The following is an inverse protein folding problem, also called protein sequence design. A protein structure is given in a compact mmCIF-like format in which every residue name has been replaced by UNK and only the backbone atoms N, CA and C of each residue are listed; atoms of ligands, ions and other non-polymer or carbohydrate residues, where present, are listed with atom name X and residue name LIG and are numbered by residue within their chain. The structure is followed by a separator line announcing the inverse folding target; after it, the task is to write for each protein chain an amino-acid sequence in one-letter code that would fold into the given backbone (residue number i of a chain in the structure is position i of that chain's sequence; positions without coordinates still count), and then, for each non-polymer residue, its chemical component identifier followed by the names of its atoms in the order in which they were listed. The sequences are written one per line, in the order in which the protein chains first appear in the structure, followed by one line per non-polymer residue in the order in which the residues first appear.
data_IF_961645516508
#
_entry.id   IF_961645516508
#
_cell.length_a   1.000
_cell.length_b   1.000
_cell.length_c   1.000
_cell.angle_alpha   90.00
_cell.angle_beta   90.00
_cell.angle_gamma   90.00
#
_symmetry.space_group_name_H-M   'P 1'
#
loop_
_entity.id
_entity.type
_entity.pdbx_description
1 polymer ?
#
# COMPACT_ATOMS: atom_id res chain seq x y z
N UNK A 1 -46.15 18.09 -8.67
CA UNK A 1 -44.90 18.25 -9.10
C UNK A 1 -44.27 17.78 -7.71
N UNK A 2 -44.02 16.45 -8.06
CA UNK A 2 -43.27 15.21 -7.02
C UNK A 2 -41.50 15.61 -7.12
N UNK A 3 -41.53 16.53 -6.23
CA UNK A 3 -39.11 16.04 -5.64
C UNK A 3 -38.98 14.90 -5.24
N UNK A 4 -38.56 14.28 -5.91
CA UNK A 4 -37.84 13.61 -5.70
C UNK A 4 -36.14 13.94 -4.73
N UNK A 5 -36.20 13.65 -4.03
CA UNK A 5 -35.13 13.77 -2.57
C UNK A 5 -33.92 12.56 -3.16
N UNK A 6 -32.95 12.87 -3.73
CA UNK A 6 -31.65 12.35 -3.84
C UNK A 6 -31.14 12.03 -2.23
N UNK A 7 -31.25 10.51 -1.93
CA UNK A 7 -30.59 10.53 -0.84
C UNK A 7 -29.37 10.03 -1.61
N UNK A 8 -28.10 11.06 -1.04
CA UNK A 8 -26.35 10.75 -1.13
C UNK A 8 -26.49 10.12 0.11
N UNK A 9 -26.68 8.42 -0.51
CA UNK A 9 -26.23 7.99 0.22
C UNK A 9 -24.52 7.59 0.65
N UNK A 10 -23.58 8.34 1.80
CA UNK A 10 -22.66 7.70 1.78
C UNK A 10 -22.78 6.23 2.15
N UNK A 11 -22.14 5.37 0.99
CA UNK A 11 -21.96 4.07 1.89
C UNK A 11 -20.40 4.34 1.87
N UNK A 12 -20.16 4.32 3.41
CA UNK A 12 -19.19 3.74 4.12
C UNK A 12 -19.09 2.31 3.23
N UNK A 13 -18.21 2.19 2.00
CA UNK A 13 -17.11 0.96 1.95
C UNK A 13 -16.66 0.74 3.10
N UNK A 14 -16.70 -0.42 3.43
CA UNK A 14 -16.15 -0.83 4.37
C UNK A 14 -14.98 -1.46 3.89
N UNK A 15 -14.08 -1.01 3.54
CA UNK A 15 -12.61 -1.77 2.49
C UNK A 15 -12.36 -2.80 3.33
N UNK A 16 -12.47 -3.70 3.67
CA UNK A 16 -12.08 -5.27 3.91
C UNK A 16 -10.69 -5.21 3.76
N UNK A 17 -10.17 -5.05 4.57
CA UNK A 17 -8.53 -5.15 5.18
C UNK A 17 -8.14 -6.20 4.40
N UNK A 18 -6.49 -6.22 3.97
CA UNK A 18 -6.05 -7.30 3.48
C UNK A 18 -6.37 -8.57 4.58
N UNK A 19 -6.87 -9.79 4.04
CA UNK A 19 -7.19 -10.76 4.54
C UNK A 19 -6.29 -11.49 4.99
N UNK A 20 -4.87 -10.87 5.00
CA UNK A 20 -3.52 -11.07 6.41
C UNK A 20 -2.98 -10.40 5.95
N UNK A 21 -1.85 -9.45 7.42
CA UNK A 21 -1.31 -9.01 7.21
C UNK A 21 0.47 -9.54 7.36
N UNK A 22 1.14 -9.00 6.78
CA UNK A 22 2.51 -10.04 6.54
C UNK A 22 3.63 -8.80 6.68
N UNK A 23 4.83 -9.04 7.50
CA UNK A 23 5.79 -8.55 8.44
C UNK A 23 6.67 -7.79 7.48
N UNK A 24 7.16 -6.39 7.69
CA UNK A 24 8.09 -5.75 6.81
C UNK A 24 9.40 -6.95 5.79
N UNK A 25 9.95 -7.89 6.86
CA UNK A 25 11.01 -8.74 6.52
C UNK A 25 10.24 -10.07 5.34
N UNK A 26 9.32 -10.23 5.61
CA UNK A 26 8.38 -11.50 4.99
C UNK A 26 8.61 -12.74 5.75
N UNK A 27 8.75 -12.04 6.83
CA UNK A 27 9.08 -13.61 7.65
C UNK A 27 7.17 -14.56 8.41
N UNK A 28 6.91 -13.53 9.06
CA UNK A 28 5.57 -13.81 9.23
C UNK A 28 4.15 -13.42 8.51
N UNK A 29 3.05 -13.93 9.40
CA UNK A 29 1.86 -13.56 8.80
C UNK A 29 0.64 -13.63 9.65
N UNK A 30 0.17 -12.89 9.91
CA UNK A 30 -0.91 -13.13 10.94
C UNK A 30 -2.43 -12.64 10.12
N UNK A 31 -3.51 -13.57 10.70
CA UNK A 31 -5.02 -12.99 10.24
C UNK A 31 -5.71 -13.79 11.60
N UNK A 32 -7.16 -12.83 11.41
CA UNK A 32 -8.03 -13.93 12.13
C UNK A 32 -8.93 -14.97 10.94
N UNK A 33 -9.02 -15.82 11.20
CA UNK A 33 -9.30 -17.01 11.02
C UNK A 33 -10.73 -17.56 11.92
N UNK A 34 -10.98 -18.49 11.03
CA UNK A 34 -12.13 -19.11 11.79
C UNK A 34 -13.04 -19.06 10.68
N UNK A 35 -14.58 -19.63 11.69
CA UNK A 35 -15.95 -19.56 10.68
C UNK A 35 -17.07 -19.11 11.91
N UNK A 36 -18.03 -18.28 11.08
CA UNK A 36 -19.00 -17.73 11.95
C UNK A 36 -18.73 -17.01 13.41
N UNK A 37 -18.81 -17.44 13.97
CA UNK A 37 -17.97 -16.59 15.85
C UNK A 37 -17.20 -17.05 16.18
N UNK A 38 -16.70 -18.25 15.67
CA UNK A 38 -15.55 -18.83 16.49
C UNK A 38 -14.31 -18.51 15.57
N UNK A 39 -13.88 -17.08 15.94
CA UNK A 39 -12.79 -16.81 15.05
C UNK A 39 -11.37 -16.19 16.22
N UNK A 40 -10.18 -16.87 15.96
CA UNK A 40 -9.20 -16.94 16.39
C UNK A 40 -8.09 -16.25 15.41
N UNK A 41 -6.89 -15.46 16.14
CA UNK A 41 -5.69 -15.43 15.16
C UNK A 41 -4.61 -16.44 15.15
N UNK A 42 -4.35 -16.34 13.94
CA UNK A 42 -3.90 -17.41 12.94
C UNK A 42 -2.51 -16.62 12.65
N UNK A 43 -1.49 -17.33 12.99
CA UNK A 43 -0.01 -16.94 12.67
C UNK A 43 0.40 -18.02 11.60
N UNK A 44 0.84 -17.46 10.61
CA UNK A 44 1.75 -17.78 8.93
C UNK A 44 3.58 -17.97 9.40
N UNK A 45 3.95 -18.81 9.27
CA UNK A 45 5.37 -18.55 9.39
C UNK A 45 5.82 -19.08 7.69
N UNK A 46 6.18 -17.99 7.13
CA UNK A 46 6.21 -17.67 5.83
C UNK A 46 8.06 -18.20 5.30
N UNK A 47 8.67 -17.75 6.33
CA UNK A 47 10.12 -18.31 5.78
C UNK A 47 10.62 -19.73 6.28
N UNK A 48 11.77 -20.31 5.46
CA UNK A 48 11.52 -21.73 5.86
C UNK A 48 11.38 -22.56 4.59
N UNK A 49 11.56 -23.85 4.43
CA UNK A 49 11.55 -24.43 2.98
C UNK A 49 9.65 -24.76 2.88
N UNK A 50 8.76 -24.53 4.15
CA UNK A 50 7.27 -24.60 3.78
C UNK A 50 6.71 -23.97 4.74
N UNK A 51 6.31 -23.25 4.59
CA UNK A 51 5.14 -22.21 5.31
C UNK A 51 4.56 -22.82 5.82
N UNK A 52 3.76 -22.80 6.82
CA UNK A 52 2.78 -23.18 8.33
C UNK A 52 2.25 -21.98 9.32
N UNK A 53 0.93 -22.43 9.14
CA UNK A 53 0.26 -21.74 9.62
C UNK A 53 0.15 -22.35 11.35
N UNK A 54 -0.10 -21.55 12.26
CA UNK A 54 -0.25 -21.77 14.02
C UNK A 54 -1.67 -21.34 14.24
N UNK A 55 -2.66 -22.08 14.73
CA UNK A 55 -3.70 -21.30 15.59
C UNK A 55 -3.48 -21.06 16.90
N UNK A 56 -4.15 -19.74 16.73
CA UNK A 56 -3.65 -18.89 18.59
C UNK A 56 -5.03 -19.13 19.38
N UNK A 57 -5.81 -19.85 19.78
CA UNK A 57 -6.80 -19.92 20.62
C UNK A 57 -6.82 -19.47 21.55
N UNK A 58 -7.97 -18.47 22.00
CA UNK A 58 -7.80 -17.67 23.44
C UNK A 58 -9.13 -18.39 24.63
N UNK A 59 -9.19 -18.18 25.49
CA UNK A 59 -10.18 -18.99 26.38
C UNK A 59 -11.60 -18.28 25.46
N UNK A 60 -12.02 -17.49 24.71
CA UNK A 60 -13.04 -17.25 24.64
C UNK A 60 -12.88 -16.83 22.76
N UNK A 61 -13.50 -17.03 21.35
CA UNK A 61 -13.15 -17.08 20.15
C UNK A 61 -13.21 -15.18 20.47
N UNK A 62 -13.00 -14.67 19.40
CA UNK A 62 -12.50 -13.13 18.58
C UNK A 62 -13.51 -12.55 17.80
N UNK A 63 -13.63 -11.54 18.03
CA UNK A 63 -14.71 -10.63 17.46
C UNK A 63 -14.60 -10.39 16.25
N UNK A 64 -15.37 -10.33 15.23
CA UNK A 64 -14.82 -9.68 14.08
C UNK A 64 -14.18 -8.48 13.62
N UNK A 65 -14.24 -7.56 14.65
CA UNK A 65 -13.98 -6.12 14.76
C UNK A 65 -12.27 -6.56 15.61
N UNK A 66 -11.63 -7.37 15.96
CA UNK A 66 -10.32 -7.92 16.29
C UNK A 66 -9.21 -8.09 15.06
N UNK A 67 -8.69 -6.65 15.05
CA UNK A 67 -7.02 -6.02 14.32
C UNK A 67 -6.03 -7.26 14.99
N UNK A 68 -5.64 -7.59 13.64
CA UNK A 68 -4.29 -8.45 14.05
C UNK A 68 -3.09 -8.55 13.05
N UNK A 69 -2.19 -8.29 13.86
CA UNK A 69 -0.85 -7.85 13.21
C UNK A 69 0.72 -8.22 13.50
N UNK A 70 1.22 -8.86 12.88
CA UNK A 70 2.39 -9.88 13.08
C UNK A 70 3.62 -9.30 13.42
N UNK A 71 4.13 -9.54 14.52
CA UNK A 71 5.85 -8.86 14.74
C UNK A 71 7.05 -10.05 14.19
N UNK A 72 8.26 -9.26 13.84
CA UNK A 72 8.86 -10.12 12.97
C UNK A 72 10.20 -11.44 14.32
N UNK A 73 9.36 -11.06 15.61
CA UNK A 73 9.91 -12.02 17.11
C UNK A 73 8.99 -13.17 16.86
N UNK A 74 7.58 -13.51 15.52
CA UNK A 74 6.49 -14.17 15.76
C UNK A 74 5.72 -14.50 16.80
N UNK A 75 5.76 -13.32 17.19
CA UNK A 75 4.41 -12.79 18.01
C UNK A 75 3.55 -12.17 17.10
N UNK A 76 2.36 -12.16 17.85
CA UNK A 76 0.91 -11.52 17.07
C UNK A 76 0.21 -10.57 18.27
N UNK A 77 0.35 -9.63 17.31
CA UNK A 77 -0.44 -8.00 18.45
C UNK A 77 -1.63 -8.39 17.73
N UNK A 78 -2.41 -8.54 18.99
CA UNK A 78 -3.95 -8.18 18.86
C UNK A 78 -4.97 -6.94 19.54
N UNK A 79 -5.85 -6.45 18.69
CA UNK A 79 -6.29 -5.03 18.93
C UNK A 79 -7.92 -5.50 19.12
N UNK A 80 -8.57 -5.36 20.71
CA UNK A 80 -9.88 -5.65 20.85
C UNK A 80 -10.51 -4.51 20.97
N UNK A 81 -11.87 -3.99 20.71
CA UNK A 81 -12.97 -3.06 21.09
C UNK A 81 -13.86 -3.07 22.26
N UNK A 82 -13.32 -2.59 23.12
CA UNK A 82 -14.16 -2.95 24.58
C UNK A 82 -14.23 -1.59 25.13
N UNK A 83 -16.00 -1.54 25.35
CA UNK A 83 -16.69 -0.10 26.08
C UNK A 83 -15.97 1.25 25.72
N UNK A 84 -15.14 1.66 24.36
CA UNK A 84 -14.91 2.66 24.30
C UNK A 84 -13.45 2.79 24.50
N UNK A 85 -12.75 1.51 24.64
CA UNK A 85 -11.24 1.36 24.78
C UNK A 85 -10.86 0.47 24.10
N UNK A 86 -9.58 0.67 23.59
CA UNK A 86 -8.94 0.00 22.70
C UNK A 86 -7.86 -1.08 23.86
N UNK A 87 -7.92 -2.47 23.85
CA UNK A 87 -7.20 -2.54 24.39
C UNK A 87 -6.22 -3.98 23.78
N UNK A 88 -5.24 -3.91 24.03
CA UNK A 88 -3.54 -4.39 23.20
C UNK A 88 -2.82 -6.06 23.68
N UNK A 89 -2.98 -6.85 23.13
CA UNK A 89 -2.37 -8.06 23.70
C UNK A 89 -1.51 -8.56 22.37
N UNK A 90 -0.48 -9.27 23.00
CA UNK A 90 0.74 -10.27 22.08
C UNK A 90 0.31 -11.47 22.81
N UNK A 91 -0.16 -12.48 21.59
CA UNK A 91 -0.32 -13.59 21.40
C UNK A 91 0.87 -14.29 20.86
N UNK A 92 1.00 -15.69 20.88
CA UNK A 92 2.64 -16.28 20.68
C UNK A 92 2.02 -17.77 21.12
N UNK A 93 2.53 -19.19 20.20
CA UNK A 93 2.55 -20.23 20.47
C UNK A 93 3.42 -20.86 22.02
N UNK A 94 2.88 -21.55 22.67
CA UNK A 94 3.57 -22.14 23.81
C UNK A 94 3.86 -23.41 23.79
N UNK A 95 3.91 -23.92 23.00
CA UNK A 95 3.69 -25.47 22.82
C UNK A 95 2.08 -25.85 22.34
N UNK A 96 1.69 -26.86 22.94
CA UNK A 96 0.41 -27.09 22.77
C UNK A 96 -1.10 -25.86 22.79
N UNK A 97 -0.31 -24.62 23.78
CA UNK A 97 -1.93 -23.82 23.65
C UNK A 97 -1.08 -22.61 23.85
N UNK A 98 -1.85 -21.31 23.40
CA UNK A 98 -1.67 -19.83 23.41
C UNK A 98 -1.12 -19.06 24.51
N UNK A 99 0.24 -18.79 24.20
CA UNK A 99 0.36 -17.71 25.39
C UNK A 99 0.14 -15.67 25.26
N UNK A 100 -0.93 -15.88 26.10
CA UNK A 100 -1.03 -14.18 25.78
C UNK A 100 -0.33 -12.99 26.85
N UNK A 101 0.19 -12.16 26.29
CA UNK A 101 1.01 -10.94 27.41
C UNK A 101 -0.38 -9.98 27.29
N UNK A 102 -0.98 -9.03 27.77
CA UNK A 102 -1.65 -8.04 27.81
C UNK A 102 -0.63 -6.47 27.62
N UNK A 103 -0.78 -5.89 27.14
CA UNK A 103 -0.05 -4.38 27.34
C UNK A 103 -0.61 -3.27 27.40
N UNK A 104 -1.95 -3.62 27.69
CA UNK A 104 -2.77 -2.22 28.60
C UNK A 104 -3.66 -1.84 27.32
N UNK A 105 -4.33 -0.51 27.13
CA UNK A 105 -4.89 -0.14 26.09
C UNK A 105 -5.14 2.02 26.43
N UNK A 106 -5.89 1.99 24.87
CA UNK A 106 -6.30 3.60 25.04
C UNK A 106 -8.00 3.62 25.46
N UNK A 107 -7.82 4.91 25.71
CA UNK A 107 -8.83 5.24 25.98
C UNK A 107 -9.84 6.17 24.23
N UNK A 108 -10.31 5.54 23.94
CA UNK A 108 -10.70 5.70 22.33
C UNK A 108 -11.98 4.82 21.60
N UNK A 109 -12.82 5.59 21.04
CA UNK A 109 -13.67 4.92 20.72
C UNK A 109 -13.26 4.60 18.98
N UNK A 110 -12.19 5.58 18.69
CA UNK A 110 -11.81 4.95 17.12
C UNK A 110 -10.38 5.31 17.01
N UNK A 111 -9.60 3.50 16.46
CA UNK A 111 -8.13 3.34 16.48
C UNK A 111 -7.98 2.83 15.00
N UNK A 112 -6.86 3.08 14.71
CA UNK A 112 -6.43 2.82 13.28
C UNK A 112 -5.02 1.83 13.82
N UNK A 113 -4.27 0.57 13.40
CA UNK A 113 -3.39 0.31 13.08
C UNK A 113 -2.89 0.39 12.01
N UNK A 114 -1.45 1.04 12.55
CA UNK A 114 -0.70 1.28 10.92
C UNK A 114 0.08 -0.29 10.53
N UNK A 115 0.04 0.10 8.85
CA UNK A 115 1.09 -1.44 8.57
C UNK A 115 2.35 -1.92 10.01
N UNK A 116 2.92 -3.04 9.64
CA UNK A 116 3.90 -3.23 10.37
C UNK A 116 5.20 -2.15 10.21
N UNK A 117 5.66 -2.04 11.13
CA UNK A 117 6.79 -1.46 11.25
C UNK A 117 8.55 -1.93 10.82
N UNK A 118 8.80 -1.25 9.33
CA UNK A 118 9.93 -1.41 9.26
C UNK A 118 11.09 -2.60 10.09
N UNK A 119 11.28 -2.17 10.97
CA UNK A 119 12.25 -2.72 12.11
C UNK A 119 11.29 -4.17 12.47
N UNK A 120 9.95 -4.22 12.45
CA UNK A 120 9.44 -5.45 12.55
C UNK A 120 9.25 -5.70 13.96
N UNK A 121 9.63 -5.09 14.83
CA UNK A 121 9.55 -4.80 16.50
C UNK A 121 8.61 -4.17 16.71
N UNK A 122 8.51 -2.91 16.25
CA UNK A 122 7.25 -2.14 16.99
C UNK A 122 5.99 -2.34 16.04
N UNK A 123 4.98 -1.78 16.77
CA UNK A 123 3.39 -1.12 16.72
C UNK A 123 3.03 -0.32 16.72
N UNK A 124 2.02 0.27 15.64
CA UNK A 124 1.75 2.06 16.12
C UNK A 124 0.14 1.78 15.77
N UNK A 125 -0.16 2.89 16.07
CA UNK A 125 -1.67 3.05 15.90
C UNK A 125 -2.18 4.74 15.91
N UNK A 126 -2.85 5.15 14.75
CA UNK A 126 -3.17 6.83 14.93
C UNK A 126 -4.75 6.24 15.71
N UNK A 127 -4.60 7.85 16.18
CA UNK A 127 -5.94 8.26 16.99
C UNK A 127 -6.52 9.38 16.37
N UNK A 128 -7.42 9.24 15.51
CA UNK A 128 -8.06 10.39 15.41
C UNK A 128 -9.01 10.87 16.06
N UNK A 129 -8.71 12.36 16.58
CA UNK A 129 -9.40 13.38 17.18
C UNK A 129 -10.14 14.43 16.30
N UNK A 130 -10.75 15.46 17.15
CA UNK A 130 -11.28 16.83 16.28
C UNK A 130 -10.73 17.70 15.71
N UNK A 131 -9.44 17.73 15.93
CA UNK A 131 -8.46 19.00 15.60
C UNK A 131 -6.82 18.49 14.97
N UNK A 132 -6.80 17.25 15.60
CA UNK A 132 -5.33 16.44 15.51
C UNK A 132 -5.31 14.89 15.48
N UNK A 133 -4.67 14.16 15.04
CA UNK A 133 -4.71 12.92 15.13
C UNK A 133 -2.72 12.12 15.96
N UNK A 134 -3.57 11.35 17.30
CA UNK A 134 -1.88 10.94 17.68
C UNK A 134 -1.96 9.91 16.90
N UNK A 135 -0.57 9.75 17.28
CA UNK A 135 0.39 8.66 17.00
C UNK A 135 1.01 7.71 17.99
N UNK A 136 0.36 6.85 18.45
CA UNK A 136 0.79 5.89 19.24
C UNK A 136 1.49 4.77 18.80
N UNK A 137 2.78 4.26 19.71
CA UNK A 137 3.81 3.16 19.79
C UNK A 137 2.95 2.09 20.34
N UNK A 138 2.20 1.30 20.14
CA UNK A 138 1.46 -0.10 21.11
C UNK A 138 2.25 -0.83 21.28
N UNK A 139 3.19 -0.78 20.54
CA UNK A 139 4.24 -2.65 20.90
C UNK A 139 6.19 -1.89 21.06
N UNK A 140 6.93 -2.05 21.64
CA UNK A 140 8.15 -1.61 21.53
C UNK A 140 8.23 -0.58 22.82
N UNK A 141 7.50 0.06 23.30
CA UNK A 141 7.95 0.50 24.34
C UNK A 141 8.36 0.37 25.64
N UNK A 142 8.16 1.09 26.69
CA UNK A 142 8.83 0.64 27.96
C UNK A 142 7.69 -0.23 28.89
N UNK A 143 6.08 0.59 29.08
CA UNK A 143 5.05 0.19 30.08
C UNK A 143 3.80 -0.11 29.23
N UNK A 144 4.17 -0.04 28.05
CA UNK A 144 2.78 -0.48 27.10
C UNK A 144 2.52 0.64 26.05
N UNK A 145 1.25 0.82 25.95
CA UNK A 145 1.45 1.86 24.62
C UNK A 145 1.76 3.58 25.09
N UNK A 146 2.27 3.56 24.20
CA UNK A 146 3.42 5.39 24.63
C UNK A 146 2.59 5.95 23.70
N UNK A 147 1.89 7.54 23.75
CA UNK A 147 1.76 8.31 23.09
C UNK A 147 3.57 9.02 22.26
N UNK A 148 3.61 9.23 21.07
CA UNK A 148 4.42 9.55 20.24
C UNK A 148 4.77 10.69 19.74
N UNK A 149 4.08 10.89 18.73
CA UNK A 149 3.50 12.37 18.15
C UNK A 149 2.05 12.64 18.22
N UNK A 150 2.01 14.09 17.92
CA UNK A 150 0.95 14.57 17.63
C UNK A 150 0.72 15.55 16.05
N UNK A 151 -0.23 14.82 15.24
CA UNK A 151 -0.28 15.78 14.31
C UNK A 151 -1.00 16.56 13.73
N UNK A 152 -1.04 17.87 13.60
CA UNK A 152 -2.67 18.54 13.27
C UNK A 152 -3.70 18.50 12.12
N UNK A 153 -4.91 18.17 12.13
CA UNK A 153 -5.60 18.00 11.38
C UNK A 153 -6.16 16.53 11.30
N UNK A 154 -7.08 15.51 10.51
CA UNK A 154 -7.51 14.28 10.88
C UNK A 154 -6.28 13.67 9.52
N UNK A 155 -6.17 12.84 10.01
CA UNK A 155 -5.04 11.69 9.48
C UNK A 155 -5.53 10.44 8.95
N UNK A 156 -5.49 9.75 7.93
CA UNK A 156 -5.24 8.68 7.57
C UNK A 156 -4.51 7.88 6.70
N UNK A 157 -4.94 6.34 6.31
CA UNK A 157 -3.89 5.75 5.92
C UNK A 157 -2.44 5.77 6.63
N UNK A 158 -1.46 5.66 6.05
CA UNK A 158 -0.50 5.31 6.89
C UNK A 158 0.93 4.20 5.89
N UNK A 159 2.09 5.16 5.49
CA UNK A 159 2.74 4.46 4.69
C UNK A 159 4.48 4.97 5.33
N UNK A 160 5.47 3.94 5.37
CA UNK A 160 6.45 3.57 5.95
C UNK A 160 7.78 3.92 4.68
N UNK A 161 7.99 5.43 4.95
CA UNK A 161 9.27 6.06 3.77
C UNK A 161 10.60 5.46 4.11
N UNK A 162 10.89 5.08 5.32
CA UNK A 162 12.13 4.53 5.40
C UNK A 162 12.80 3.03 6.45
N UNK A 163 13.22 2.39 6.50
CA UNK A 163 13.88 1.63 7.13
C UNK A 163 13.91 1.30 8.35
N UNK A 164 13.91 2.72 8.86
CA UNK A 164 14.14 2.85 10.36
C UNK A 164 12.93 2.59 11.77
N UNK A 165 11.56 3.30 10.36
CA UNK A 165 10.57 3.16 10.74
C UNK A 165 10.30 4.77 11.40
N UNK A 166 11.30 5.29 11.14
CA UNK A 166 11.09 7.17 11.62
C UNK A 166 10.16 7.92 10.66
N UNK A 167 10.32 7.49 9.61
CA UNK A 167 9.20 8.82 8.49
C UNK A 167 8.66 7.65 8.41
N UNK A 168 7.39 8.10 8.48
CA UNK A 168 5.63 7.69 8.34
C UNK A 168 5.39 8.50 7.13
N UNK A 169 4.70 8.31 6.44
CA UNK A 169 3.16 9.54 5.62
C UNK A 169 2.15 9.23 6.55
N UNK A 170 1.30 9.93 5.67
CA UNK A 170 -0.07 10.07 6.10
C UNK A 170 -0.82 11.15 5.03
N UNK A 171 -2.09 10.64 4.97
CA UNK A 171 -2.63 11.35 4.25
C UNK A 171 -3.74 12.58 5.13
N UNK A 172 -3.65 13.43 5.02
CA UNK A 172 -4.01 14.53 5.91
C UNK A 172 -5.26 15.10 5.38
N UNK A 173 -6.34 15.70 5.91
CA UNK A 173 -7.56 16.39 5.58
C UNK A 173 -7.04 17.86 5.76
N UNK A 174 -7.38 18.91 4.83
CA UNK A 174 -7.03 20.25 4.35
C UNK A 174 -8.12 20.83 4.52
N UNK A 175 -8.97 21.11 6.30
CA UNK A 175 -10.10 21.49 7.01
C UNK A 175 -10.87 20.53 7.26
N UNK A 176 -12.54 20.48 7.08
CA UNK A 176 -12.93 19.60 7.59
C UNK A 176 -13.60 19.46 6.70
N UNK A 177 -13.50 18.28 5.58
CA UNK A 177 -14.49 17.73 4.18
C UNK A 177 -13.70 18.71 3.08
N UNK A 178 -12.61 19.03 3.56
CA UNK A 178 -11.24 19.48 2.63
C UNK A 178 -11.29 18.45 1.21
N UNK A 179 -9.62 18.79 0.82
CA UNK A 179 -8.94 17.98 -0.20
C UNK A 179 -7.84 17.03 0.92
N UNK A 180 -7.89 15.71 0.64
CA UNK A 180 -6.93 14.92 1.14
C UNK A 180 -5.35 15.38 0.69
N UNK A 181 -4.18 15.47 1.29
CA UNK A 181 -2.60 15.49 1.00
C UNK A 181 -1.72 14.85 1.59
N UNK A 182 -0.73 14.08 0.99
CA UNK A 182 0.11 13.08 1.70
C UNK A 182 0.66 14.31 2.45
N UNK A 183 1.27 14.09 3.55
CA UNK A 183 2.42 14.67 4.50
C UNK A 183 3.41 13.50 4.78
N UNK A 184 4.56 14.21 5.18
CA UNK A 184 5.60 13.25 6.26
C UNK A 184 5.44 13.75 7.39
N UNK A 185 5.99 12.83 8.22
CA UNK A 185 5.39 12.98 10.02
C UNK A 185 6.65 12.41 10.36
N UNK A 186 7.55 12.99 11.02
CA UNK A 186 9.05 12.48 11.74
C UNK A 186 8.63 12.23 12.96
N UNK A 187 8.60 11.23 13.52
CA UNK A 187 8.25 10.48 14.88
C UNK A 187 9.15 10.53 15.81
N UNK A 188 10.76 10.86 15.60
CA UNK A 188 11.55 11.05 16.37
C UNK A 188 11.36 12.68 16.64
N UNK A 189 10.85 13.39 16.01
CA UNK A 189 10.54 14.99 15.98
C UNK A 189 8.91 15.13 16.85
N UNK A 190 8.62 14.70 17.51
CA UNK A 190 7.27 14.63 17.61
C UNK A 190 6.20 14.59 17.13
N UNK A 191 6.54 14.49 15.68
CA UNK A 191 5.55 14.81 14.76
C UNK A 191 5.67 15.90 13.53
N UNK A 192 6.85 16.22 13.37
CA UNK A 192 6.73 17.57 12.82
C UNK A 192 6.49 16.88 11.51
N UNK A 193 6.04 17.95 10.89
CA UNK A 193 5.33 17.55 9.46
C UNK A 193 5.87 18.17 8.31
N UNK A 194 5.79 17.62 7.17
CA UNK A 194 6.16 18.17 5.67
C UNK A 194 5.12 17.97 5.16
N UNK A 195 5.13 18.79 3.95
CA UNK A 195 4.05 18.48 2.51
C UNK A 195 4.77 17.30 1.48
N UNK A 196 4.61 16.28 1.64
CA UNK A 196 4.69 15.02 0.54
C UNK A 196 4.24 14.76 -0.55
N UNK A 197 2.69 15.31 -1.05
CA UNK A 197 2.12 15.33 -2.14
C UNK A 197 1.43 16.30 -1.94
N UNK A 198 1.23 17.18 -3.00
CA UNK A 198 0.29 18.22 -3.39
C UNK A 198 0.40 18.48 -4.94
N UNK A 199 -0.03 17.98 -5.51
CA UNK A 199 -0.19 17.57 -7.35
C UNK A 199 -1.42 18.90 -7.62
N UNK A 200 -2.68 19.10 -7.22
CA UNK A 200 -3.08 20.19 -7.72
C UNK A 200 -3.99 20.85 -6.16
N UNK A 201 -4.24 22.21 -6.42
CA UNK A 201 -4.92 22.89 -4.67
C UNK A 201 -6.15 22.07 -4.22
N UNK A 202 -7.19 21.73 -5.45
CA UNK A 202 -8.55 20.98 -4.81
C UNK A 202 -8.46 19.92 -4.62
N UNK A 203 -7.15 18.61 -5.68
CA UNK A 203 -6.73 17.64 -5.74
C UNK A 203 -6.77 16.45 -4.44
N UNK A 204 -7.63 15.66 -4.49
CA UNK A 204 -7.33 14.54 -2.98
C UNK A 204 -6.24 13.56 -3.71
N UNK A 205 -5.12 13.63 -2.81
CA UNK A 205 -3.46 13.15 -3.31
C UNK A 205 -3.13 12.26 -2.38
N UNK A 206 -3.25 10.85 -2.43
CA UNK A 206 -3.08 9.48 -1.33
C UNK A 206 -1.46 9.26 -2.08
N UNK A 207 -1.01 8.43 -0.95
CA UNK A 207 0.28 7.90 -0.45
C UNK A 207 -0.56 6.02 -0.48
N UNK A 208 -0.67 5.66 -1.35
CA UNK A 208 -0.71 4.04 -1.30
C UNK A 208 0.32 3.00 -1.12
N UNK A 209 1.55 3.37 -1.44
CA UNK A 209 2.69 2.80 -1.29
C UNK A 209 3.74 3.60 -1.51
N UNK A 210 5.03 2.75 -0.97
CA UNK A 210 6.19 3.38 -0.81
C UNK A 210 7.62 2.26 -1.01
N UNK A 211 8.05 2.76 -1.94
CA UNK A 211 9.11 1.43 -1.57
C UNK A 211 10.36 2.27 -1.13
N UNK A 212 11.19 2.06 0.27
CA UNK A 212 12.46 3.37 0.75
C UNK A 212 13.34 2.48 0.17
N UNK A 213 14.03 1.54 -0.70
CA UNK A 213 15.11 1.71 -1.42
C UNK A 213 15.45 2.40 -2.58
N UNK A 214 14.43 2.04 -3.39
CA UNK A 214 14.45 2.91 -4.80
C UNK A 214 13.38 4.35 -4.79
N UNK A 215 13.18 4.73 -3.54
CA UNK A 215 12.14 6.36 -3.67
C UNK A 215 11.01 5.84 -4.15
N UNK A 216 10.76 4.62 -5.08
CA UNK A 216 8.99 4.59 -5.69
C UNK A 216 7.90 5.04 -4.66
N UNK A 217 7.33 5.84 -5.74
CA UNK A 217 5.82 6.32 -4.88
C UNK A 217 4.83 6.03 -5.66
N UNK A 218 3.97 5.18 -4.55
CA UNK A 218 2.49 4.97 -6.08
C UNK A 218 1.30 5.69 -5.36
N UNK A 219 0.65 6.02 -5.90
CA UNK A 219 -0.23 7.76 -5.83
C UNK A 219 -1.60 7.39 -5.87
N UNK A 220 -2.54 7.63 -5.47
CA UNK A 220 -3.84 8.14 -5.73
C UNK A 220 -4.31 9.82 -6.06
N UNK A 221 -4.61 9.97 -7.26
CA UNK A 221 -4.93 11.39 -7.29
C UNK A 221 -5.98 11.43 -8.34
N UNK A 222 -7.13 12.85 -7.79
CA UNK A 222 -7.85 13.33 -8.85
C UNK A 222 -7.34 14.69 -9.60
N UNK A 223 -6.45 14.76 -9.45
CA UNK A 223 -5.54 15.92 -10.09
C UNK A 223 -6.22 15.67 -11.40
N UNK A 224 -5.81 15.05 -12.53
CA UNK A 224 -6.32 15.03 -13.32
C UNK A 224 -8.00 14.79 -14.09
N UNK A 225 -8.45 15.44 -13.27
CA UNK A 225 -10.50 15.12 -13.50
C UNK A 225 -11.16 14.02 -13.30
N UNK A 226 -10.36 12.97 -12.25
CA UNK A 226 -11.12 11.77 -11.77
C UNK A 226 -10.23 10.82 -11.28
N UNK A 227 -10.45 9.90 -10.15
CA UNK A 227 -9.62 9.10 -9.67
C UNK A 227 -8.78 8.21 -10.39
N UNK A 228 -7.12 8.23 -10.36
CA UNK A 228 -6.24 7.51 -10.84
C UNK A 228 -5.08 7.64 -9.97
N UNK A 229 -4.65 5.98 -10.54
CA UNK A 229 -2.84 5.89 -10.36
C UNK A 229 -2.13 6.56 -10.68
N UNK A 230 -1.32 7.03 -9.66
CA UNK A 230 0.17 7.40 -10.54
C UNK A 230 1.47 6.76 -9.65
N UNK A 231 2.17 7.52 -10.44
CA UNK A 231 3.69 7.02 -9.55
C UNK A 231 4.73 8.41 -9.69
N UNK A 232 5.67 7.97 -8.69
CA UNK A 232 6.63 9.59 -8.52
C UNK A 232 8.01 8.40 -7.81
N UNK A 233 8.85 9.87 -7.83
CA UNK A 233 10.16 9.51 -7.22
C UNK A 233 10.55 10.37 -5.97
N UNK A 234 10.37 9.76 -4.49
CA UNK A 234 10.38 10.77 -3.30
C UNK A 234 12.16 11.28 -3.52
N UNK A 235 11.98 12.74 -3.05
CA UNK A 235 13.00 13.74 -3.54
C UNK A 235 12.90 13.89 -4.70
N UNK A 236 12.17 13.38 -5.90
CA UNK A 236 12.59 14.07 -7.28
C UNK A 236 11.56 15.45 -7.53
N UNK A 237 12.06 16.18 -8.81
CA UNK A 237 11.80 17.44 -9.09
C UNK A 237 10.83 16.91 -9.77
N UNK A 238 10.81 15.67 -10.80
CA UNK A 238 10.23 14.95 -11.81
C UNK A 238 8.55 15.16 -11.31
N UNK A 239 7.37 15.50 -12.28
CA UNK A 239 5.71 15.23 -11.94
C UNK A 239 5.61 14.16 -11.94
N UNK A 240 4.32 14.23 -11.00
CA UNK A 240 3.81 12.52 -10.73
C UNK A 240 3.54 12.20 -12.01
N UNK A 241 3.39 10.98 -12.67
CA UNK A 241 3.01 10.51 -13.82
C UNK A 241 1.64 9.75 -13.58
N UNK A 242 0.92 9.25 -14.46
CA UNK A 242 -0.26 8.99 -14.98
C UNK A 242 -0.76 8.16 -15.38
N UNK A 243 -0.04 6.73 -15.61
CA UNK A 243 -0.05 5.78 -16.90
C UNK A 243 -2.02 4.98 -17.36
N UNK A 244 -1.87 5.44 -18.86
CA UNK A 244 -2.76 4.99 -19.29
C UNK A 244 -3.61 3.20 -18.53
N UNK A 245 -2.07 2.69 -18.88
CA UNK A 245 -2.57 1.04 -18.36
C UNK A 245 -2.58 0.86 -16.92
N UNK A 246 -2.83 1.72 -16.17
CA UNK A 246 -3.40 1.44 -14.50
C UNK A 246 -4.50 1.69 -14.82
N UNK A 247 -4.95 2.34 -15.75
CA UNK A 247 -6.88 2.83 -16.30
C UNK A 247 -7.28 1.58 -16.08
N UNK A 248 -8.06 0.95 -15.27
CA UNK A 248 -8.89 -0.47 -15.91
C UNK A 248 -10.71 -0.19 -15.44
N UNK A 249 -11.18 0.32 -17.17
CA UNK A 249 -12.69 0.43 -16.45
C UNK A 249 -13.50 -0.93 -16.08
N UNK A 250 -13.99 -0.09 -14.85
CA UNK A 250 -15.11 -0.93 -14.13
C UNK A 250 -14.29 -2.33 -13.07
N UNK A 251 -12.76 -1.69 -12.66
CA UNK A 251 -12.08 -2.28 -11.75
C UNK A 251 -11.52 -1.23 -10.70
N UNK A 252 -11.70 -1.93 -9.54
CA UNK A 252 -10.75 -1.24 -8.38
C UNK A 252 -9.26 -1.95 -8.89
N UNK A 253 -8.30 -1.10 -8.85
CA UNK A 253 -6.82 -1.43 -8.85
C UNK A 253 -5.73 -0.56 -7.42
N UNK A 254 -5.60 -1.89 -7.32
CA UNK A 254 -4.54 -1.33 -5.85
C UNK A 254 -3.52 -1.95 -5.75
N UNK A 255 -2.12 -0.82 -5.62
CA UNK A 255 -1.00 -1.76 -5.09
C UNK A 255 -0.54 -2.16 -3.70
N UNK A 256 -0.42 -3.27 -3.44
CA UNK A 256 0.34 -4.05 -2.60
C UNK A 256 1.59 -4.60 -1.93
N UNK A 257 2.47 -4.44 -3.05
CA UNK A 257 3.59 -5.08 -3.24
C UNK A 257 4.52 -4.54 -3.95
N UNK A 258 6.40 -3.88 -3.50
CA UNK A 258 6.66 -3.45 -4.61
C UNK A 258 7.97 -4.27 -4.67
N UNK A 259 8.96 -4.90 -5.52
CA UNK A 259 9.87 -5.74 -5.47
C UNK A 259 11.08 -4.88 -5.00
N UNK A 260 11.67 -5.50 -4.20
CA UNK A 260 13.39 -4.65 -3.61
C UNK A 260 14.27 -4.80 -4.12
N UNK A 261 14.96 -4.31 -4.10
CA UNK A 261 16.60 -4.30 -4.20
C UNK A 261 16.69 -3.73 -5.28
N UNK A 262 15.97 -2.76 -6.16
CA UNK A 262 16.27 -2.03 -7.03
C UNK A 262 16.61 -0.60 -6.90
N UNK A 263 17.42 -0.25 -5.97
CA UNK A 263 17.71 0.79 -5.38
C UNK A 263 18.53 1.67 -6.33
N UNK A 264 18.09 2.72 -6.24
CA UNK A 264 18.19 4.00 -7.40
C UNK A 264 17.88 3.68 -8.74
N UNK A 265 16.51 2.87 -8.84
CA UNK A 265 16.48 2.50 -10.48
C UNK A 265 14.60 2.44 -9.74
N UNK A 266 13.77 3.31 -9.73
CA UNK A 266 12.66 3.20 -9.14
C UNK A 266 11.75 3.00 -10.08
N UNK A 267 12.49 2.98 -11.69
CA UNK A 267 11.29 2.42 -12.91
C UNK A 267 11.60 0.93 -13.41
N UNK A 268 12.45 0.38 -12.60
CA UNK A 268 12.73 -1.01 -12.81
C UNK A 268 11.90 -1.46 -11.62
N UNK A 269 11.20 -0.68 -10.56
CA UNK A 269 10.78 -1.14 -9.51
C UNK A 269 9.47 -2.41 -10.25
N UNK A 270 9.06 -3.67 -10.07
CA UNK A 270 7.93 -4.14 -10.41
C UNK A 270 6.87 -4.19 -8.91
N UNK A 271 5.82 -3.37 -9.69
CA UNK A 271 4.74 -3.69 -8.88
C UNK A 271 3.72 -4.86 -8.74
N UNK A 272 3.45 -5.17 -7.59
CA UNK A 272 2.35 -6.35 -7.84
C UNK A 272 1.04 -5.11 -6.85
N UNK A 273 -0.25 -5.12 -8.08
CA UNK A 273 -1.10 -5.55 -8.35
C UNK A 273 -2.16 -5.91 -7.92
N UNK A 274 -3.43 -6.07 -6.68
CA UNK A 274 -4.77 -6.37 -6.60
C UNK A 274 -5.63 -5.48 -7.95
N UNK A 275 -6.31 -6.51 -8.80
CA UNK A 275 -7.61 -5.72 -9.33
C UNK A 275 -8.78 -6.38 -9.14
N UNK A 276 -9.68 -5.80 -8.69
CA UNK A 276 -10.85 -6.61 -8.19
C UNK A 276 -12.03 -5.96 -9.15
N UNK A 277 -12.96 -6.53 -10.22
CA UNK A 277 -13.65 -6.47 -11.25
C UNK A 277 -14.83 -7.26 -11.04
N UNK A 278 -15.98 -7.21 -11.60
CA UNK A 278 -16.96 -7.55 -11.70
C UNK A 278 -16.94 -9.66 -11.95
N UNK A 279 -15.55 -9.68 -12.87
CA UNK A 279 -15.03 -11.45 -12.56
C UNK A 279 -14.56 -11.89 -11.40
N UNK A 280 -14.48 -11.07 -10.50
CA UNK A 280 -13.87 -11.51 -9.29
C UNK A 280 -12.20 -10.98 -9.03
N UNK A 281 -11.51 -11.67 -8.16
CA UNK A 281 -9.97 -10.59 -8.24
C UNK A 281 -8.93 -11.48 -8.65
N UNK A 282 -7.99 -10.38 -9.55
CA UNK A 282 -7.12 -11.13 -10.42
C UNK A 282 -5.82 -10.38 -9.91
N UNK A 283 -4.59 -10.98 -10.14
CA UNK A 283 -3.11 -10.50 -9.51
C UNK A 283 -2.80 -9.62 -11.22
N UNK A 284 -2.40 -8.58 -10.50
CA UNK A 284 -1.32 -7.82 -11.99
C UNK A 284 -0.05 -7.56 -11.62
N UNK A 285 0.70 -7.25 -12.33
CA UNK A 285 1.96 -7.05 -12.25
C UNK A 285 2.61 -5.77 -13.54
N UNK A 286 2.99 -4.87 -12.84
CA UNK A 286 3.37 -3.67 -13.63
C UNK A 286 4.85 -3.48 -13.44
N UNK A 287 5.54 -2.51 -14.29
CA UNK A 287 6.82 -1.57 -14.06
C UNK A 287 6.58 -0.46 -14.69
N UNK A 288 6.74 0.60 -14.31
CA UNK A 288 7.09 2.11 -14.47
C UNK A 288 7.68 2.32 -16.31
N UNK A 289 8.92 1.74 -15.81
CA UNK A 289 10.33 1.26 -17.53
C UNK A 289 9.10 1.05 -18.43
N UNK A 290 8.13 -0.19 -18.05
CA UNK A 290 7.59 -1.54 -18.97
C UNK A 290 6.48 -0.37 -19.54
N UNK A 291 5.82 0.00 -18.84
CA UNK A 291 4.36 1.18 -19.20
C UNK A 291 3.21 0.09 -19.56
N UNK A 292 3.31 -0.97 -19.65
CA UNK A 292 2.17 -2.26 -19.49
C UNK A 292 1.58 -3.01 -18.38
N UNK A 293 0.83 -3.18 -18.25
CA UNK A 293 0.03 -4.05 -16.75
C UNK A 293 -0.48 -5.36 -17.54
N UNK A 294 0.53 -6.39 -16.90
CA UNK A 294 -0.25 -7.64 -17.05
C UNK A 294 -1.16 -7.80 -16.14
N UNK A 295 -2.04 -8.47 -16.59
CA UNK A 295 -3.34 -9.64 -15.62
C UNK A 295 -3.25 -10.82 -15.78
N UNK A 296 -2.74 -11.25 -14.68
CA UNK A 296 -2.62 -12.66 -14.17
C UNK A 296 -3.89 -13.86 -13.13
N UNK A 297 -4.20 -14.66 -13.91
CA UNK A 297 -4.91 -15.58 -13.11
C UNK A 297 -4.36 -15.61 -11.94
N UNK A 298 -5.18 -15.21 -10.59
CA UNK A 298 -4.69 -15.55 -8.73
C UNK A 298 -4.54 -16.57 -8.88
N UNK A 299 -3.69 -17.46 -7.45
CA UNK A 299 -3.60 -18.46 -7.10
C UNK A 299 -5.16 -18.96 -6.61
N UNK A 300 -5.62 -19.81 -6.63
CA UNK A 300 -7.11 -20.40 -6.23
C UNK A 300 -6.79 -20.57 -4.53
N UNK A 301 -7.41 -19.58 -3.94
CA UNK A 301 -7.79 -19.14 -2.80
C UNK A 301 -6.78 -17.95 -1.96
N UNK A 302 -6.23 -17.56 -3.25
CA UNK A 302 -5.34 -16.70 -2.85
C UNK A 302 -5.80 -15.02 -1.80
N UNK A 303 -5.36 -14.71 -0.59
CA UNK A 303 -5.96 -13.79 0.36
C UNK A 303 -5.64 -12.56 -0.29
N UNK A 304 -6.70 -12.11 -1.02
CA UNK A 304 -6.17 -10.97 -2.01
C UNK A 304 -5.87 -9.57 -1.77
N UNK A 305 -5.20 -9.25 -2.61
CA UNK A 305 -4.36 -8.02 -2.15
C UNK A 305 -3.51 -7.92 -1.40
N UNK A 306 -2.57 -9.29 -0.66
CA UNK A 306 -1.64 -9.39 -0.07
C UNK A 306 -0.75 -10.23 -0.94
N UNK A 307 1.18 -10.14 -0.42
CA UNK A 307 2.03 -10.92 -1.18
C UNK A 307 3.24 -10.23 -0.61
N UNK A 308 4.32 -10.73 -1.15
CA UNK A 308 5.38 -10.20 -0.65
C UNK A 308 6.65 -10.65 -1.67
N UNK A 309 7.48 -9.74 -1.93
CA UNK A 309 8.70 -9.90 -3.02
C UNK A 309 10.12 -10.50 -2.11
N UNK A 310 10.38 -11.87 -2.50
CA UNK A 310 11.63 -11.96 -2.45
C UNK A 310 12.64 -11.34 -2.73
N UNK A 311 13.90 -11.39 -2.28
CA UNK A 311 15.40 -10.38 -2.33
C UNK A 311 15.62 -11.73 -4.03
N UNK A 312 15.42 -12.32 -4.44
CA UNK A 312 15.41 -12.87 -6.02
C UNK A 312 14.58 -12.71 -6.92
N UNK A 313 13.31 -11.85 -6.52
CA UNK A 313 12.18 -11.41 -7.53
C UNK A 313 11.28 -11.60 -7.51
N UNK A 314 10.74 -13.31 -7.15
CA UNK A 314 9.97 -14.17 -6.88
C UNK A 314 8.68 -13.30 -6.07
N UNK A 315 8.04 -12.85 -6.78
CA UNK A 315 6.47 -12.71 -5.88
C UNK A 315 5.98 -14.05 -5.13
N UNK A 316 5.53 -14.05 -3.88
CA UNK A 316 5.08 -15.05 -2.72
C UNK A 316 3.73 -14.42 -2.53
N UNK A 317 2.34 -15.56 -2.99
CA UNK A 317 1.31 -15.09 -2.73
C UNK A 317 0.73 -16.01 -1.99
N UNK A 318 0.03 -15.24 -0.21
CA UNK A 318 -0.84 -16.51 0.76
C UNK A 318 -1.78 -16.61 0.03
N UNK A 319 -2.27 -18.51 0.06
CA UNK A 319 -3.11 -18.81 -0.59
C UNK A 319 -3.97 -19.78 0.88
N UNK A 320 -5.09 -20.40 0.90
CA UNK A 320 -6.05 -20.86 1.55
C UNK A 320 -6.48 -22.45 0.89
N UNK A 321 -6.22 -23.21 0.58
CA UNK A 321 -6.53 -24.23 0.15
C UNK A 321 -8.24 -24.60 0.54
N UNK A 322 -9.21 -24.91 -0.09
CA UNK A 322 -10.63 -25.11 0.43
C UNK A 322 -10.38 -26.44 0.91
N UNK A 323 -11.10 -27.09 1.94
CA UNK A 323 -12.10 -28.13 2.72
C UNK A 323 -10.89 -28.32 3.68
N UNK A 324 -9.61 -28.31 4.13
CA UNK A 324 -8.72 -28.19 4.58
C UNK A 324 -8.22 -27.56 5.50
N UNK A 325 -8.36 -26.36 5.24
CA UNK A 325 -7.51 -24.85 5.74
C UNK A 325 -6.18 -24.84 5.25
N UNK A 326 -5.63 -25.52 4.21
CA UNK A 326 -4.30 -25.98 4.14
C UNK A 326 -4.36 -24.52 4.10
N UNK A 327 -2.52 -23.99 4.26
CA UNK A 327 -1.67 -22.73 4.25
C UNK A 327 -1.24 -23.29 2.99
N UNK A 328 -0.60 -21.88 2.25
CA UNK A 328 0.66 -22.14 1.17
C UNK A 328 0.69 -21.10 0.46
N UNK A 329 2.09 -20.82 0.14
CA UNK A 329 2.61 -19.90 -0.33
C UNK A 329 3.18 -20.15 -1.81
N UNK A 330 2.38 -19.27 -2.73
CA UNK A 330 2.50 -19.46 -4.38
C UNK A 330 3.55 -18.52 -4.63
N UNK A 331 4.17 -19.42 -5.97
CA UNK A 331 5.71 -18.62 -5.68
C UNK A 331 5.18 -18.21 -7.28
N UNK A 332 6.04 -17.05 -7.99
CA UNK A 332 5.79 -16.16 -9.37
C UNK A 332 6.85 -15.51 -9.66
N UNK A 333 7.31 -16.29 -10.66
CA UNK A 333 8.68 -15.27 -11.57
C UNK A 333 8.24 -14.61 -11.64
N UNK A 334 8.21 -13.24 -11.24
CA UNK A 334 8.13 -11.91 -11.81
C UNK A 334 9.33 -11.32 -12.41
N UNK A 335 10.51 -11.43 -11.93
CA UNK A 335 11.48 -10.95 -12.74
C UNK A 335 12.22 -11.75 -13.96
N UNK A 336 11.64 -12.73 -14.22
CA UNK A 336 11.65 -13.69 -15.30
C UNK A 336 10.51 -12.96 -16.32
N UNK A 337 9.29 -13.17 -16.05
CA UNK A 337 8.29 -12.11 -16.76
C UNK A 337 8.92 -11.12 -17.01
N UNK A 338 9.33 -9.90 -16.20
CA UNK A 338 9.84 -8.47 -16.96
C UNK A 338 11.08 -8.63 -17.98
N UNK A 339 11.92 -9.42 -17.30
CA UNK A 339 13.03 -9.79 -18.76
C UNK A 339 13.16 -10.56 -19.68
N UNK A 340 11.54 -11.31 -20.29
CA UNK A 340 11.71 -11.70 -21.60
C UNK A 340 10.62 -10.72 -22.15
N UNK A 341 9.81 -10.09 -21.50
CA UNK A 341 9.54 -8.20 -22.27
C UNK A 341 10.34 -7.62 -22.73
N UNK A 342 11.47 -7.48 -21.71
CA UNK A 342 12.20 -6.62 -22.25
C UNK A 342 13.23 -7.08 -23.54
N UNK A 343 13.65 -8.48 -23.65
CA UNK A 343 13.74 -9.10 -24.65
C UNK A 343 12.89 -8.62 -25.94
N UNK A 344 12.00 -9.20 -25.92
CA UNK A 344 10.93 -8.96 -27.12
C UNK A 344 10.91 -7.68 -27.44
N UNK A 345 10.93 -6.69 -27.15
CA UNK A 345 10.49 -5.18 -27.31
C UNK A 345 11.76 -4.82 -28.07
N UNK A 346 13.52 -5.34 -26.95
CA UNK A 346 14.33 -5.35 -27.91
C UNK A 346 14.82 -5.88 -29.62
N UNK A 347 13.86 -7.06 -29.94
CA UNK A 347 13.97 -7.51 -30.97
C UNK A 347 12.98 -7.33 -32.10
N UNK A 348 11.53 -6.74 -31.43
CA UNK A 348 10.73 -6.10 -32.18
C UNK A 348 11.21 -4.58 -32.74
N UNK A 349 11.91 -3.99 -31.60
CA UNK A 349 12.17 -2.69 -32.46
C UNK A 349 13.59 -2.59 -33.58
N UNK A 350 14.31 -4.04 -33.57
CA UNK A 350 15.43 -4.29 -34.85
C UNK A 350 14.90 -4.70 -35.63
N UNK A 351 13.59 -5.19 -35.77
CA UNK A 351 12.98 -6.02 -36.78
C UNK A 351 12.57 -4.39 -37.67
N UNK A 352 11.64 -3.63 -37.32
CA UNK A 352 11.19 -2.19 -38.25
C UNK A 352 12.31 -1.58 -38.64
N UNK A 353 13.63 -1.68 -38.08
CA UNK A 353 15.09 -0.97 -38.65
C UNK A 353 16.16 -1.60 -40.31
N UNK A 354 14.70 -3.06 -40.65
CA UNK A 354 15.46 -3.79 -41.69
C UNK A 354 14.72 -3.30 -42.88
N UNK A 355 13.24 -3.15 -42.92
CA UNK A 355 12.81 -2.85 -44.34
C UNK A 355 13.73 -2.07 -45.18
N UNK A 356 14.07 -2.46 -46.33
CA UNK A 356 14.94 -1.30 -47.39
C UNK A 356 13.39 -0.39 -48.20
N UNK A 357 13.85 0.88 -48.14
CA UNK A 357 12.60 1.99 -48.29
C UNK A 357 12.89 1.59 -49.95
N UNK A 358 11.91 0.72 -50.56
CA UNK A 358 11.08 0.87 -52.51
C UNK A 358 11.12 2.65 -52.47
N UNK A 359 11.69 2.71 -53.60
CA UNK A 359 11.69 4.10 -54.38
C UNK A 359 10.45 3.82 -54.88
N UNK A 360 9.26 4.72 -54.80
CA UNK A 360 8.31 5.41 -55.93
C UNK A 360 8.20 6.83 -55.94
N UNK A 361 8.39 7.50 -57.32
CA UNK A 361 7.91 8.57 -57.17
C UNK A 361 6.89 9.50 -57.02
N UNK A 362 6.42 10.76 -57.42
CA UNK A 362 6.42 12.03 -57.14
C UNK A 362 4.68 11.93 -57.56
N UNK A 363 3.56 12.46 -56.33
CA UNK A 363 2.15 12.37 -56.93
C UNK A 363 1.48 13.28 -55.54
N UNK A 364 1.39 14.81 -56.12
CA UNK A 364 0.33 15.82 -55.63
C UNK A 364 0.10 16.11 -54.26
N UNK A 365 0.26 17.31 -53.94
CA UNK A 365 -0.27 18.20 -53.21
C UNK A 365 -1.94 18.14 -52.90
N UNK A 366 -1.77 18.04 -51.88
CA UNK A 366 -3.36 18.80 -51.00
C UNK A 366 -3.10 19.21 -50.23
N UNK A 367 -3.65 20.71 -50.00
CA UNK A 367 -3.44 21.58 -49.40
C UNK A 367 -4.85 21.38 -48.19
N UNK A 368 -4.99 20.98 -47.02
CA UNK A 368 -6.18 21.39 -45.61
C UNK A 368 -5.68 22.30 -44.57
N UNK A 369 -6.06 23.21 -44.20
CA UNK A 369 -6.22 24.46 -43.67
C UNK A 369 -5.92 24.00 -41.89
N UNK A 370 -5.48 24.64 -40.71
CA UNK A 370 -5.47 24.62 -39.49
C UNK A 370 -6.00 24.36 -38.84
N UNK A 371 -6.02 23.21 -38.30
CA UNK A 371 -6.50 23.16 -37.03
C UNK A 371 -5.76 23.31 -35.56
N UNK A 372 -6.74 24.21 -34.61
CA UNK A 372 -6.34 25.10 -33.74
C UNK A 372 -5.49 23.87 -32.45
N UNK A 373 -4.44 24.44 -31.93
CA UNK A 373 -3.54 23.65 -31.29
C UNK A 373 -4.29 23.23 -29.58
N UNK A 374 -4.94 22.26 -29.49
CA UNK A 374 -4.97 22.01 -28.16
C UNK A 374 -4.18 21.71 -27.14
N UNK A 375 -4.05 22.93 -26.20
CA UNK A 375 -3.53 22.98 -25.31
C UNK A 375 -3.13 21.93 -24.32
N UNK A 376 -1.78 21.20 -25.11
CA UNK A 376 -1.01 20.39 -23.21
C UNK A 376 -1.09 21.10 -22.05
N UNK A 377 -1.73 20.54 -21.28
CA UNK A 377 -1.85 20.18 -19.85
C UNK A 377 -0.32 20.03 -19.32
N UNK A 378 0.48 21.41 -18.84
CA UNK A 378 1.98 21.12 -18.12
C UNK A 378 1.78 20.01 -17.41
N UNK A 379 2.37 19.34 -16.95
CA UNK A 379 2.97 18.37 -15.45
C UNK A 379 3.21 19.12 -14.49
N UNK A 380 2.46 18.97 -13.59
CA UNK A 380 3.13 19.77 -12.09
C UNK A 380 3.82 18.40 -11.39
N UNK A 381 4.69 19.35 -11.04
CA UNK A 381 6.18 19.19 -10.21
C UNK A 381 5.86 18.54 -9.10
N UNK A 382 6.44 17.36 -8.48
CA UNK A 382 6.49 17.18 -6.79
C UNK A 382 7.01 17.93 -6.26
N UNK A 383 6.36 18.24 -5.07
CA UNK A 383 7.23 19.59 -4.48
C UNK A 383 8.06 18.58 -3.18
N UNK A 384 9.29 19.27 -3.22
CA UNK A 384 10.78 19.06 -2.76
C UNK A 384 10.47 19.28 -0.78
N UNK A 385 10.39 18.68 -0.11
CA UNK A 385 10.50 18.28 1.44
C UNK A 385 11.91 18.98 1.59
N UNK A 386 12.53 20.12 2.53
CA UNK A 386 13.64 20.56 2.89
C UNK A 386 14.20 19.30 3.68
N UNK A 387 15.54 18.71 3.32
CA UNK A 387 16.35 17.67 3.74
C UNK A 387 16.60 18.25 4.23
N UNK A 388 17.50 19.53 5.10
CA UNK A 388 18.46 19.97 5.41
C UNK A 388 18.29 21.52 6.31
N UNK A 389 18.47 21.55 6.98
CA UNK A 389 17.91 23.05 7.46
C UNK A 389 19.42 23.63 7.00
N UNK A 390 19.87 24.62 6.60
CA UNK A 390 21.45 25.45 6.53
C UNK A 390 21.37 26.27 8.09
N UNK A 391 22.19 25.26 8.87
CA UNK A 391 22.88 26.58 9.75
C UNK A 391 23.64 28.26 9.61
N UNK A 392 22.76 28.86 9.75
CA UNK A 392 23.04 30.00 9.38
C UNK A 392 24.14 30.44 10.24
N UNK A 393 25.60 30.45 10.41
CA UNK A 393 26.63 31.25 11.10
C UNK A 393 25.87 32.81 11.15
N UNK A 394 25.80 33.40 12.41
CA UNK A 394 26.03 34.96 12.74
C UNK A 394 25.62 34.76 14.19
#
# INVERSE_FOLDING_TARGET
MTVCAIESAAESTSVSGPGITITADGAYAARLAGEGEDLYPERWTLDGPEPYAVQLPLAQPEERGTDVLPLSDGRVLIRRSVAGRQLFSLVYPTGPGTGELPLGGIETASLVLLPPSPDGRRAYALVPGPRSTAVWLVVGGAFGPEHVAEVAGRCSGGVWLDRTGRMLALDREQGAGGPVKAVTVDLERGGETTALLQIAEGSDDRLLLADPDSGLLLIRSNAAGHDRLGWGIMGSTLPVRFPESLRLPDCAVRPFAVQPGQTLEPERCGVALWIEGAAGSTLGLWQPSGGRLRQLAAPRGWLAGTGVWDARGALRLPYVSGGRGECGLARLDAAGLFAREATARRNGAQGEQGAPAGETGPGRTRETGPGEPREARRPVPLQQAPLMGRKGLG
#
